data_IF_512933067724
#
_entry.id   IF_512933067724
#
_cell.length_a   1.000
_cell.length_b   1.000
_cell.length_c   1.000
_cell.angle_alpha   90.00
_cell.angle_beta   90.00
_cell.angle_gamma   90.00
#
_symmetry.space_group_name_H-M   'P 1'
#
loop_
_entity.id
_entity.type
_entity.pdbx_description
1 polymer ?
#
# COMPACT_ATOMS: atom_id res chain seq x y z
N UNK A 1 0.74 -3.63 22.77
CA UNK A 1 1.43 -4.21 21.51
C UNK A 1 -0.37 -4.83 20.96
N UNK A 2 -0.81 -4.31 19.84
CA UNK A 2 -1.94 -5.08 19.05
C UNK A 2 -1.37 -6.25 18.51
N UNK A 3 -1.40 -7.27 18.12
CA UNK A 3 -0.75 -8.56 17.52
C UNK A 3 -0.26 -8.26 16.06
N UNK A 4 -1.61 -7.05 15.34
CA UNK A 4 -1.72 -6.95 13.96
C UNK A 4 -0.85 -5.67 13.87
N UNK A 5 -0.13 -5.33 14.71
CA UNK A 5 0.66 -3.71 14.37
C UNK A 5 1.74 -3.80 13.36
N UNK A 6 2.63 -4.89 13.08
CA UNK A 6 3.08 -5.34 11.86
C UNK A 6 2.94 -5.02 10.40
N UNK A 7 1.74 -6.24 10.65
CA UNK A 7 0.96 -6.21 9.46
C UNK A 7 -0.02 -4.91 8.86
N UNK A 8 -0.40 -4.03 9.87
CA UNK A 8 -1.23 -3.00 9.26
C UNK A 8 0.64 -1.50 9.13
N UNK A 9 1.77 -1.41 9.48
CA UNK A 9 2.72 -1.05 9.26
C UNK A 9 3.07 -1.67 7.85
N UNK A 10 2.94 -3.07 7.11
CA UNK A 10 3.36 -3.09 5.32
C UNK A 10 2.39 -3.04 4.90
N UNK A 11 1.03 -3.11 5.30
CA UNK A 11 0.21 -2.04 4.56
C UNK A 11 -0.30 -0.95 4.12
N UNK A 12 0.32 -0.11 5.49
CA UNK A 12 0.73 1.38 5.34
C UNK A 12 1.24 1.60 4.17
N UNK A 13 2.81 0.82 4.47
CA UNK A 13 3.91 0.97 3.17
C UNK A 13 3.11 0.64 1.74
N UNK A 14 2.73 -0.32 1.94
CA UNK A 14 2.62 -0.81 0.64
C UNK A 14 1.07 0.37 0.11
N UNK A 15 0.13 1.20 0.73
CA UNK A 15 -0.57 2.32 0.28
C UNK A 15 0.76 3.43 -0.21
N UNK A 16 1.35 3.64 0.84
CA UNK A 16 2.48 5.28 0.55
C UNK A 16 3.54 4.72 -1.01
N UNK A 17 3.61 3.38 -0.88
CA UNK A 17 4.58 3.28 -2.06
C UNK A 17 3.51 3.23 -3.47
N UNK A 18 2.32 2.60 -3.27
CA UNK A 18 1.47 2.95 -4.39
C UNK A 18 1.85 4.38 -4.64
N UNK A 19 0.90 5.10 -4.11
CA UNK A 19 0.55 6.70 -3.35
C UNK A 19 1.74 7.23 -4.17
N UNK A 20 2.82 6.79 -3.82
CA UNK A 20 4.65 7.55 -4.01
C UNK A 20 4.79 7.12 -5.36
N UNK A 21 4.71 6.05 -5.91
CA UNK A 21 5.64 5.90 -6.77
C UNK A 21 4.83 5.19 -8.18
N UNK A 22 3.39 5.28 -8.27
CA UNK A 22 2.50 5.28 -9.26
C UNK A 22 1.87 6.65 -10.12
N UNK A 23 1.91 6.64 -11.67
CA UNK A 23 0.89 7.98 -11.65
C UNK A 23 -0.32 7.91 -11.38
N UNK A 24 -1.15 9.16 -11.86
CA UNK A 24 -2.18 8.81 -11.75
C UNK A 24 -3.22 10.59 -11.01
N UNK A 25 -3.80 10.41 -10.14
CA UNK A 25 -4.55 11.89 -9.26
C UNK A 25 -4.55 11.70 -8.23
N UNK A 26 -3.99 12.96 -7.52
CA UNK A 26 -3.87 13.32 -5.97
C UNK A 26 -5.31 14.20 -5.58
N UNK A 27 -6.46 13.42 -5.56
CA UNK A 27 -7.20 14.56 -5.28
C UNK A 27 -7.87 14.85 -6.88
N UNK A 28 -7.43 15.91 -7.18
CA UNK A 28 -7.78 16.85 -8.62
C UNK A 28 -6.76 16.96 -9.44
N UNK A 29 -5.33 16.89 -8.77
CA UNK A 29 -4.27 16.95 -8.84
C UNK A 29 -3.78 15.87 -9.79
N UNK A 30 -3.05 16.34 -10.93
CA UNK A 30 -2.31 15.21 -11.88
C UNK A 30 -1.14 14.61 -10.70
N UNK A 31 -0.76 13.32 -10.79
CA UNK A 31 0.72 13.38 -9.91
C UNK A 31 1.08 12.29 -11.00
N UNK A 32 2.50 13.06 -11.35
CA UNK A 32 3.75 12.19 -12.20
C UNK A 32 4.62 11.46 -10.91
N UNK A 33 4.96 10.33 -11.67
CA UNK A 33 5.81 9.86 -10.87
C UNK A 33 7.24 10.25 -10.60
N UNK A 34 8.04 10.33 -9.30
CA UNK A 34 8.77 11.22 -9.31
C UNK A 34 10.35 10.51 -9.86
N UNK A 35 11.18 11.44 -10.28
CA UNK A 35 12.55 11.37 -10.67
C UNK A 35 13.68 11.39 -9.64
N UNK A 36 14.59 10.59 -10.02
CA UNK A 36 16.14 10.24 -9.60
C UNK A 36 15.91 10.70 -7.77
N UNK A 37 16.63 11.93 -7.22
CA UNK A 37 16.31 12.26 -5.94
C UNK A 37 15.25 12.29 -5.70
N UNK A 38 13.79 12.99 -5.62
CA UNK A 38 12.29 12.96 -5.57
C UNK A 38 12.18 11.79 -5.12
N UNK A 39 12.27 10.26 -6.20
CA UNK A 39 11.99 9.25 -6.08
C UNK A 39 12.36 8.76 -5.12
N UNK A 40 13.89 8.83 -4.68
CA UNK A 40 14.64 8.05 -3.56
C UNK A 40 13.57 8.88 -2.07
N UNK A 41 13.37 9.67 -2.29
CA UNK A 41 12.35 10.97 -1.24
C UNK A 41 10.96 10.01 -0.96
N UNK A 42 11.09 9.79 -1.44
CA UNK A 42 8.96 8.79 -1.65
C UNK A 42 9.45 7.76 -1.35
N UNK A 43 10.16 6.70 -1.72
CA UNK A 43 10.36 5.91 -1.67
C UNK A 43 10.86 5.13 -0.24
N UNK A 44 11.94 6.60 0.43
CA UNK A 44 11.93 6.77 2.10
C UNK A 44 11.02 6.72 2.97
N UNK A 45 9.88 7.24 2.13
CA UNK A 45 8.89 7.89 3.40
C UNK A 45 7.79 6.89 3.34
N UNK A 46 7.51 6.24 2.06
CA UNK A 46 6.72 4.88 1.87
C UNK A 46 7.60 3.43 3.08
N UNK A 47 9.02 3.25 3.38
CA UNK A 47 9.61 2.35 3.62
C UNK A 47 9.57 2.80 5.26
N UNK A 48 8.77 2.68 5.92
CA UNK A 48 9.21 3.62 7.49
C UNK A 48 8.75 2.35 8.46
N UNK A 49 9.64 1.55 8.93
CA UNK A 49 9.44 0.88 10.28
C UNK A 49 10.12 1.69 11.52
N UNK A 50 9.27 1.26 12.70
CA UNK A 50 8.95 1.96 14.23
C UNK A 50 9.74 3.34 14.01
N UNK A 51 8.98 4.14 13.17
CA UNK A 51 9.75 5.83 13.04
C UNK A 51 10.83 5.80 12.22
N UNK A 52 11.13 5.06 11.94
CA UNK A 52 12.77 5.14 10.62
C UNK A 52 12.77 4.63 9.25
N UNK A 53 12.88 5.47 8.58
CA UNK A 53 12.74 5.44 7.23
C UNK A 53 14.68 4.36 6.77
N UNK A 54 13.83 3.46 5.91
CA UNK A 54 15.09 2.56 5.54
C UNK A 54 15.47 3.85 4.84
N UNK A 55 16.79 2.89 4.26
CA UNK A 55 17.91 3.45 3.27
C UNK A 55 17.74 3.05 2.17
N UNK A 56 17.60 3.85 0.77
CA UNK A 56 17.44 3.73 -0.24
C UNK A 56 18.36 4.23 -1.40
N UNK A 57 18.73 3.36 -2.45
CA UNK A 57 19.37 4.13 -3.23
C UNK A 57 18.70 4.64 -4.33
N UNK A 58 19.07 5.62 -5.34
CA UNK A 58 18.07 5.86 -7.03
C UNK A 58 17.84 4.57 -7.62
N UNK A 59 18.75 3.15 -7.51
CA UNK A 59 18.07 2.12 -8.64
C UNK A 59 17.14 1.64 -7.88
N UNK A 60 17.32 1.22 -6.25
CA UNK A 60 16.33 0.47 -5.52
C UNK A 60 14.91 1.25 -5.51
N UNK A 61 14.71 2.67 -5.81
CA UNK A 61 13.89 3.66 -5.53
C UNK A 61 13.37 3.21 -7.27
N UNK A 62 14.09 3.02 -8.35
CA UNK A 62 13.68 3.04 -9.69
C UNK A 62 12.87 1.35 -9.48
N UNK A 63 13.41 0.39 -9.19
CA UNK A 63 13.31 -0.94 -8.99
C UNK A 63 11.43 -0.94 -8.07
N UNK A 64 11.74 -0.24 -7.00
CA UNK A 64 10.64 -0.28 -6.64
C UNK A 64 9.25 0.10 -6.71
N UNK A 65 9.39 1.10 -8.20
CA UNK A 65 8.26 1.76 -8.93
C UNK A 65 7.90 0.54 -9.17
N UNK A 66 8.79 -0.36 -9.99
CA UNK A 66 8.06 -1.70 -10.79
C UNK A 66 7.16 -2.55 -9.90
N UNK A 67 7.74 -2.64 -8.95
CA UNK A 67 6.91 -3.24 -7.40
C UNK A 67 5.35 -2.63 -7.00
N UNK A 68 5.45 -1.23 -7.03
CA UNK A 68 4.29 -0.19 -6.64
C UNK A 68 2.93 -0.19 -7.81
N UNK A 69 3.37 -0.81 -9.08
CA UNK A 69 2.42 -0.83 -10.12
C UNK A 69 1.66 -2.56 -9.94
N UNK A 70 2.77 -3.21 -9.63
CA UNK A 70 1.85 -4.76 -9.15
C UNK A 70 1.34 -4.60 -8.15
N UNK A 71 1.70 -3.65 -7.08
CA UNK A 71 0.76 -3.89 -5.59
C UNK A 71 -0.53 -3.07 -6.21
N UNK A 72 -0.16 -2.08 -6.95
CA UNK A 72 -1.57 -1.50 -7.38
C UNK A 72 -2.73 -2.05 -8.09
N UNK A 73 -2.20 -3.17 -9.03
CA UNK A 73 -2.84 -4.01 -9.78
C UNK A 73 -3.72 -4.90 -8.39
N UNK A 74 -3.06 -5.22 -7.14
CA UNK A 74 -3.63 -5.84 -6.23
C UNK A 74 -4.75 -5.18 -5.76
N UNK A 75 -4.95 -3.75 -5.24
CA UNK A 75 -5.35 -2.87 -4.91
C UNK A 75 -7.32 -2.95 -5.90
N UNK A 76 -6.51 -2.50 -7.01
CA UNK A 76 -7.55 -2.68 -8.12
C UNK A 76 -8.19 -3.72 -8.55
N UNK A 77 -7.94 -5.14 -8.02
CA UNK A 77 -8.53 -6.17 -8.01
C UNK A 77 -9.61 -6.10 -6.70
N UNK A 78 -9.03 -6.22 -5.58
CA UNK A 78 -9.91 -6.37 -4.42
C UNK A 78 -11.15 -4.99 -4.50
N UNK A 79 -10.45 -3.65 -5.00
CA UNK A 79 -11.49 -2.75 -5.56
C UNK A 79 -12.87 -3.30 -6.04
N UNK A 80 -12.60 -3.71 -6.91
CA UNK A 80 -13.32 -4.49 -7.82
C UNK A 80 -14.23 -5.51 -7.71
N UNK A 81 -13.89 -6.02 -6.65
CA UNK A 81 -14.60 -7.33 -6.04
C UNK A 81 -14.01 -8.62 -6.60
N UNK A 82 -13.09 -8.72 -7.34
CA UNK A 82 -12.34 -9.59 -7.88
C UNK A 82 -11.34 -10.50 -7.34
N UNK A 83 -11.48 -10.67 -5.99
CA UNK A 83 -10.87 -11.70 -5.36
C UNK A 83 -9.98 -12.59 -5.42
N UNK A 84 -10.56 -13.51 -6.69
CA UNK A 84 -9.08 -14.39 -7.08
C UNK A 84 -8.38 -13.70 -7.99
N UNK A 85 -8.87 -12.96 -8.86
CA UNK A 85 -7.51 -12.19 -9.56
C UNK A 85 -6.56 -11.63 -8.36
N UNK A 86 -7.21 -10.94 -7.19
CA UNK A 86 -6.13 -10.30 -6.05
C UNK A 86 -5.18 -11.36 -5.89
N UNK A 87 -5.71 -12.48 -5.32
CA UNK A 87 -5.40 -13.67 -4.94
C UNK A 87 -3.95 -14.03 -5.85
N UNK A 88 -4.15 -14.41 -7.14
CA UNK A 88 -3.34 -14.73 -8.06
C UNK A 88 -2.18 -13.53 -8.07
N UNK A 89 -2.83 -12.33 -7.85
CA UNK A 89 -1.27 -11.44 -8.25
C UNK A 89 -0.65 -11.28 -6.75
N UNK A 90 -1.17 -11.29 -5.56
CA UNK A 90 -0.21 -11.93 -4.70
C UNK A 90 0.47 -12.76 -4.59
N UNK A 91 -0.66 -14.13 -4.99
CA UNK A 91 0.70 -14.83 -5.18
C UNK A 91 2.03 -15.03 -5.88
N UNK A 92 1.99 -14.47 -6.76
CA UNK A 92 2.83 -13.64 -7.84
C UNK A 92 3.83 -12.43 -7.03
N UNK A 93 3.47 -12.06 -6.16
CA UNK A 93 4.60 -11.48 -5.28
C UNK A 93 5.00 -11.94 -4.16
N UNK A 94 4.47 -12.99 -3.68
CA UNK A 94 5.29 -14.15 -2.47
C UNK A 94 6.15 -14.76 -3.57
N UNK A 95 5.78 -15.34 -4.37
CA UNK A 95 6.56 -16.19 -5.38
C UNK A 95 7.79 -15.24 -5.64
N UNK A 96 7.87 -14.14 -6.16
CA UNK A 96 9.42 -13.71 -6.97
C UNK A 96 9.80 -12.77 -5.70
N UNK A 97 9.56 -12.75 -4.56
CA UNK A 97 9.85 -12.33 -3.34
C UNK A 97 10.35 -13.09 -2.71
N UNK A 98 10.16 -14.88 -2.57
CA UNK A 98 10.83 -15.67 -1.93
C UNK A 98 10.56 -15.92 -0.53
N UNK A 99 8.85 -14.99 -0.22
CA UNK A 99 8.60 -14.75 1.01
C UNK A 99 8.32 -16.19 2.32
N UNK A 100 8.81 -15.87 3.21
CA UNK A 100 8.69 -16.44 4.16
C UNK A 100 9.12 -16.39 5.70
N UNK A 101 7.97 -16.93 6.44
CA UNK A 101 8.29 -16.70 7.92
C UNK A 101 9.68 -16.30 8.66
N UNK A 102 9.95 -15.55 9.21
CA UNK A 102 11.49 -15.93 10.28
C UNK A 102 11.08 -14.63 11.25
N UNK A 103 11.95 -15.54 12.32
CA UNK A 103 11.69 -14.79 13.88
C UNK A 103 12.96 -14.82 13.54
N UNK A 104 13.53 -13.03 13.89
CA UNK A 104 14.85 -12.34 14.30
C UNK A 104 14.38 -12.08 15.55
N UNK A 105 15.76 -12.20 16.41
CA UNK A 105 16.04 -11.55 17.35
C UNK A 105 16.39 -10.21 17.63
N UNK A 106 16.01 -9.64 18.25
CA UNK A 106 16.18 -7.84 18.63
C UNK A 106 16.31 -7.89 20.17
N UNK A 107 17.26 -6.50 20.64
CA UNK A 107 17.27 -5.95 21.95
C UNK A 107 16.19 -5.84 22.58
N UNK A 108 14.47 -5.84 22.26
CA UNK A 108 13.23 -5.71 22.75
C UNK A 108 12.80 -7.21 22.21
N UNK A 109 13.26 -7.94 21.97
CA UNK A 109 12.20 -9.18 21.49
C UNK A 109 12.76 -10.33 20.35
N UNK A 110 11.65 -10.98 19.83
CA UNK A 110 11.20 -11.31 18.55
C UNK A 110 10.34 -10.86 17.94
N UNK A 111 11.30 -10.38 16.56
CA UNK A 111 10.79 -10.18 15.59
C UNK A 111 9.85 -10.90 14.48
N UNK A 112 8.72 -10.98 13.62
CA UNK A 112 8.51 -11.47 12.90
C UNK A 112 8.68 -11.34 11.17
N UNK A 113 9.59 -11.71 10.96
CA UNK A 113 9.98 -11.23 9.36
C UNK A 113 9.63 -12.49 8.31
N UNK A 114 9.46 -11.62 6.78
CA UNK A 114 9.10 -12.23 5.78
C UNK A 114 9.99 -12.74 5.16
N UNK A 115 11.24 -12.52 5.19
CA UNK A 115 13.09 -12.52 4.47
C UNK A 115 13.64 -13.00 4.96
N UNK A 116 15.00 -13.31 4.50
CA UNK A 116 16.00 -14.04 5.21
C UNK A 116 16.64 -12.82 5.48
N UNK A 117 18.01 -12.72 6.54
CA UNK A 117 18.99 -11.69 6.68
C UNK A 117 19.84 -11.10 5.55
N UNK A 118 19.72 -11.82 4.83
CA UNK A 118 20.59 -11.12 3.82
C UNK A 118 19.78 -10.48 2.23
N UNK A 119 18.68 -10.87 2.27
CA UNK A 119 18.16 -10.30 1.42
C UNK A 119 17.98 -8.79 1.27
N UNK A 120 17.94 -8.15 0.29
CA UNK A 120 18.54 -6.40 0.37
C UNK A 120 17.04 -6.03 0.68
N UNK A 121 17.26 -4.51 1.18
CA UNK A 121 16.44 -3.68 1.25
C UNK A 121 14.62 -4.23 0.35
N UNK A 122 14.69 -3.62 -0.56
CA UNK A 122 13.43 -3.99 -1.65
C UNK A 122 12.72 -5.42 -1.42
N UNK A 123 13.43 -6.02 -1.67
CA UNK A 123 13.27 -7.68 -1.46
C UNK A 123 12.21 -7.79 -0.36
N UNK A 124 13.39 -7.70 1.19
CA UNK A 124 12.45 -7.76 2.62
C UNK A 124 11.42 -6.63 2.48
N UNK A 125 11.07 -5.62 2.07
CA UNK A 125 9.97 -5.16 2.29
C UNK A 125 8.76 -5.50 1.34
N UNK A 126 9.28 -6.11 0.28
CA UNK A 126 8.26 -6.55 -0.88
C UNK A 126 7.70 -7.84 -0.30
N UNK A 127 8.64 -8.77 0.15
CA UNK A 127 8.19 -9.53 0.92
C UNK A 127 7.16 -10.00 2.07
N UNK A 128 7.49 -8.65 2.70
CA UNK A 128 6.56 -8.22 4.04
C UNK A 128 5.25 -7.75 3.50
N UNK A 129 5.09 -6.97 2.53
CA UNK A 129 4.08 -6.30 1.54
C UNK A 129 3.14 -7.22 1.13
N UNK A 130 3.66 -8.65 0.24
CA UNK A 130 2.96 -9.33 -0.47
C UNK A 130 2.17 -10.36 0.61
N UNK A 131 3.49 -11.02 2.29
CA UNK A 131 2.72 -11.38 2.83
C UNK A 131 1.76 -10.80 3.53
N UNK A 132 1.20 -9.53 4.14
CA UNK A 132 0.34 -8.55 4.67
C UNK A 132 -0.76 -8.50 3.51
N UNK A 133 -0.66 -8.18 2.53
CA UNK A 133 -1.34 -8.75 1.18
C UNK A 133 -2.34 -10.12 1.23
N UNK A 134 -1.79 -11.00 1.40
CA UNK A 134 -2.34 -12.19 1.27
C UNK A 134 -2.93 -12.68 2.28
N UNK A 135 -2.66 -12.04 4.15
CA UNK A 135 -3.52 -11.89 5.18
C UNK A 135 -4.30 -10.92 4.87
N UNK A 136 -5.06 -9.95 4.08
CA UNK A 136 -6.34 -8.94 3.73
C UNK A 136 -6.84 -9.96 2.87
N UNK A 137 -6.35 -10.66 1.61
CA UNK A 137 -6.68 -10.84 0.66
C UNK A 137 -7.65 -12.54 1.05
N UNK A 138 -6.68 -13.30 2.01
CA UNK A 138 -7.25 -14.64 2.08
C UNK A 138 -8.08 -14.69 3.83
N UNK A 139 -8.65 -13.26 4.15
CA UNK A 139 -9.65 -13.57 5.13
C UNK A 139 -10.84 -12.95 4.94
N UNK A 140 -11.41 -12.45 6.43
CA UNK A 140 -12.47 -11.94 6.45
C UNK A 140 -12.56 -10.57 5.59
N UNK A 141 -11.09 -9.71 5.76
CA UNK A 141 -10.82 -8.82 5.36
C UNK A 141 -10.70 -8.26 3.79
N UNK A 142 -10.82 -9.72 3.00
CA UNK A 142 -10.75 -9.28 1.42
C UNK A 142 -11.20 -8.27 0.47
N UNK A 143 -12.75 -7.58 1.00
CA UNK A 143 -12.98 -6.24 0.45
C UNK A 143 -12.46 -4.91 0.95
N UNK A 144 -11.71 -5.27 1.29
CA UNK A 144 -10.51 -4.02 2.20
C UNK A 144 -9.53 -3.23 1.59
N UNK A 145 -9.30 -3.54 0.59
CA UNK A 145 -8.31 -2.64 -0.52
C UNK A 145 -8.95 -1.98 -1.37
N UNK A 146 -8.77 -0.75 -1.46
CA UNK A 146 -9.83 -0.03 -1.83
C UNK A 146 -8.74 1.13 -3.14
N UNK A 147 -9.61 1.84 -3.77
CA UNK A 147 -9.29 2.78 -4.80
C UNK A 147 -10.09 3.71 -4.46
N UNK A 148 -9.48 5.06 -4.21
CA UNK A 148 -10.58 6.59 -4.31
C UNK A 148 -11.87 6.46 -4.97
N UNK A 149 -13.15 6.21 -4.56
CA UNK A 149 -14.30 7.11 -5.41
C UNK A 149 -14.27 8.53 -5.75
N UNK A 150 -13.69 9.32 -5.41
CA UNK A 150 -13.20 10.84 -5.48
C UNK A 150 -12.96 10.92 -6.90
N UNK A 151 -13.19 10.99 -8.36
CA UNK A 151 -13.02 11.54 -9.31
C UNK A 151 -12.44 12.81 -9.48
N UNK A 152 -11.47 13.08 -9.69
CA UNK A 152 -10.48 11.83 -10.71
C UNK A 152 -9.33 10.97 -9.73
N UNK A 153 -9.38 11.01 -8.67
CA UNK A 153 -8.42 10.52 -7.74
C UNK A 153 -8.27 9.12 -7.66
N UNK A 154 -6.86 8.32 -7.67
CA UNK A 154 -6.74 7.38 -8.10
C UNK A 154 -6.12 6.20 -6.96
N UNK A 155 -5.67 7.08 -5.60
CA UNK A 155 -5.11 6.85 -5.22
C UNK A 155 -5.77 5.26 -4.13
N UNK A 156 -4.94 4.53 -3.14
CA UNK A 156 -5.45 3.33 -2.73
C UNK A 156 -5.32 3.32 -1.30
N UNK A 157 -6.50 2.59 -0.53
CA UNK A 157 -6.26 2.72 0.49
C UNK A 157 -7.07 1.50 1.23
N UNK A 158 -6.13 1.18 2.48
CA UNK A 158 -6.64 0.02 3.35
C UNK A 158 -8.08 0.44 4.30
N UNK A 159 -9.10 -0.16 3.86
CA UNK A 159 -10.54 0.07 5.06
C UNK A 159 -10.53 -0.78 6.51
N UNK A 160 -10.27 0.31 7.43
CA UNK A 160 -9.82 -0.05 8.84
C UNK A 160 -10.74 0.25 9.47
N UNK A 161 -12.17 0.72 8.96
CA UNK A 161 -13.38 1.02 9.82
C UNK A 161 -14.19 -0.42 9.85
N UNK A 162 -14.51 -0.20 11.26
CA UNK A 162 -15.41 -1.09 11.43
C UNK A 162 -16.62 -2.18 10.72
N UNK A 163 -17.46 -1.03 9.77
CA UNK A 163 -18.48 -1.76 9.24
C UNK A 163 -17.35 -2.15 7.48
N UNK A 164 -16.48 -1.29 6.93
CA UNK A 164 -16.04 -1.62 5.88
C UNK A 164 -16.91 -0.55 4.94
N UNK A 165 -16.74 0.25 4.68
CA UNK A 165 -17.86 1.35 4.24
C UNK A 165 -16.94 2.60 3.68
N UNK A 166 -15.49 2.70 4.31
CA UNK A 166 -14.56 3.43 3.49
C UNK A 166 -14.82 3.67 1.98
N UNK A 167 -14.89 4.73 1.63
CA UNK A 167 -14.69 4.59 -0.14
C UNK A 167 -13.74 6.31 -0.40
N UNK A 168 -13.18 6.52 0.40
CA UNK A 168 -12.29 7.50 -0.39
C UNK A 168 -10.43 7.42 0.36
N UNK A 169 -9.86 8.08 -0.18
CA UNK A 169 -8.32 7.75 0.43
C UNK A 169 -7.84 8.40 1.43
N UNK A 170 -9.05 9.86 1.77
CA UNK A 170 -9.08 10.41 3.02
C UNK A 170 -10.15 11.34 3.29
N UNK A 171 -9.83 12.41 4.41
CA UNK A 171 -10.87 12.88 4.50
C UNK A 171 -11.10 14.38 3.67
N UNK A 172 -10.31 14.83 2.85
CA UNK A 172 -10.04 15.52 2.10
C UNK A 172 -10.74 15.17 0.68
N UNK A 173 -10.55 14.17 0.24
CA UNK A 173 -11.78 13.63 -0.87
C UNK A 173 -13.03 13.36 -0.21
N UNK A 174 -13.41 13.06 0.57
CA UNK A 174 -14.93 12.60 1.10
C UNK A 174 -15.34 13.82 1.22
N UNK A 175 -14.48 15.38 1.62
CA UNK A 175 -15.10 16.32 2.00
C UNK A 175 -15.30 17.10 0.67
N UNK A 176 -14.40 17.15 -0.47
CA UNK A 176 -14.82 17.61 -1.67
C UNK A 176 -16.07 17.01 -2.05
N UNK A 177 -16.34 15.27 -2.03
CA UNK A 177 -17.40 15.08 -2.66
C UNK A 177 -18.35 15.65 -2.39
N UNK A 178 -18.65 15.91 -0.86
CA UNK A 178 -19.56 16.31 -0.28
C UNK A 178 -20.12 17.53 -0.20
N UNK A 179 -19.01 18.46 -0.46
CA UNK A 179 -19.31 19.77 -0.33
C UNK A 179 -19.70 20.33 -2.55
N UNK A 180 -19.58 19.06 -3.11
CA UNK A 180 -19.86 19.16 -4.46
C UNK A 180 -21.39 18.85 -4.69
N UNK A 181 -21.68 17.73 -4.15
CA UNK A 181 -23.06 17.62 -4.09
C UNK A 181 -23.67 18.37 -3.33
N UNK A 182 -23.61 19.03 -2.23
CA UNK A 182 -24.09 20.03 -1.59
C UNK A 182 -24.72 21.25 -2.86
N UNK A 183 -23.39 21.59 -3.10
CA UNK A 183 -23.89 22.99 -4.10
C UNK A 183 -24.35 22.42 -5.55
N UNK A 184 -24.54 21.12 -5.97
CA UNK A 184 -25.47 20.57 -6.71
C UNK A 184 -26.71 20.78 -6.36
N UNK A 185 -27.09 20.34 -5.18
CA UNK A 185 -28.54 20.82 -4.96
C UNK A 185 -29.31 21.85 -4.24
N UNK A 186 -28.04 22.64 -3.83
CA UNK A 186 -28.55 24.25 -3.67
C UNK A 186 -28.71 24.59 -5.26
N UNK A 187 -28.36 24.15 -6.58
CA UNK A 187 -28.39 24.79 -7.69
C UNK A 187 -29.86 24.21 -8.23
N UNK A 188 -30.83 23.35 -8.01
CA UNK A 188 -31.34 22.67 -7.73
C UNK A 188 -32.94 23.48 -7.55
#
# INVERSE_FOLDING_TARGET
MQFDSHVRTLLAAACALVDGLTPGHDGTTPYDVPRGPAAVAAARAALVSQGRASRVTAAQAAELAGWAERVRAVFAAGDAGRVDEAARLVNALLDDTSARPRLDRFDDGWSLHFHGPDDGVVLGWMAGIASALALVVGSAWAGRLGVCDADPCDRVFLDETRNGTRRYCSPRCQSRVKAAAHRARAAT
#
